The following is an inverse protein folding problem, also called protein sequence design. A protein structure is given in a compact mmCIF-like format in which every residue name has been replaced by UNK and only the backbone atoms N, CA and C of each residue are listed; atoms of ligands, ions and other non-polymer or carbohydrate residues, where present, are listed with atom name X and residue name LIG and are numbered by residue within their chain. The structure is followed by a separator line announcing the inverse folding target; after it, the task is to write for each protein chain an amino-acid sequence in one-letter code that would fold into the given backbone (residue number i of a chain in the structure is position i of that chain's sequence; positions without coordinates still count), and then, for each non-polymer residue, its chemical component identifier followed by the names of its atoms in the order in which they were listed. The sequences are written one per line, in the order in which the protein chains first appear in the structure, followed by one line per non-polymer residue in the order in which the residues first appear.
data_IF_496670568393
#
_entry.id   IF_496670568393
#
_cell.length_a   1.000
_cell.length_b   1.000
_cell.length_c   1.000
_cell.angle_alpha   90.00
_cell.angle_beta   90.00
_cell.angle_gamma   90.00
#
_symmetry.space_group_name_H-M   'P 1'
#
loop_
_entity.id
_entity.type
_entity.pdbx_description
1 polymer ?
#
# COMPACT_ATOMS: atom_id res chain seq x y z
N UNK A 1 0.03 -13.43 -8.01
CA UNK A 1 0.53 -12.04 -8.54
C UNK A 1 1.97 -11.51 -8.14
N UNK A 2 2.41 -11.54 -6.89
CA UNK A 2 3.54 -11.29 -6.28
C UNK A 2 4.94 -12.06 -7.04
N UNK A 3 4.16 -13.45 -7.16
CA UNK A 3 5.10 -14.19 -7.46
C UNK A 3 5.46 -14.51 -8.69
N UNK A 4 5.05 -13.74 -9.49
CA UNK A 4 4.61 -13.84 -10.72
C UNK A 4 5.83 -12.48 -11.23
N UNK A 5 5.41 -11.36 -10.20
CA UNK A 5 6.86 -10.34 -10.59
C UNK A 5 7.88 -10.90 -10.07
N UNK A 6 8.15 -11.68 -9.07
CA UNK A 6 9.59 -12.22 -8.49
C UNK A 6 9.70 -12.54 -9.50
N UNK A 7 9.35 -13.66 -10.53
CA UNK A 7 10.10 -14.37 -11.27
C UNK A 7 10.52 -14.06 -12.71
N UNK A 8 9.72 -12.71 -12.76
CA UNK A 8 10.62 -11.95 -14.12
C UNK A 8 11.84 -11.68 -13.65
N UNK A 9 12.68 -11.72 -14.84
CA UNK A 9 14.21 -11.16 -14.73
C UNK A 9 14.05 -9.45 -15.23
N UNK A 10 13.43 -8.84 -13.88
CA UNK A 10 13.39 -7.40 -14.10
C UNK A 10 14.28 -7.17 -12.62
N UNK A 11 14.51 -5.48 -12.95
CA UNK A 11 15.31 -4.63 -11.86
C UNK A 11 14.87 -4.69 -10.81
N UNK A 12 15.40 -4.39 -9.76
CA UNK A 12 14.32 -4.60 -8.04
C UNK A 12 13.12 -2.99 -8.38
N UNK A 13 14.09 -2.09 -8.71
CA UNK A 13 13.37 -1.07 -8.33
C UNK A 13 11.44 -0.93 -9.76
N UNK A 14 12.48 -1.87 -10.70
CA UNK A 14 10.99 -1.66 -11.84
C UNK A 14 9.76 -2.81 -10.92
N UNK A 15 10.38 -3.56 -10.42
CA UNK A 15 9.35 -4.56 -9.83
C UNK A 15 8.49 -3.67 -8.51
N UNK A 16 9.14 -2.80 -7.65
CA UNK A 16 8.88 -2.16 -7.06
C UNK A 16 7.69 -1.34 -7.56
N UNK A 17 7.94 -0.13 -8.69
CA UNK A 17 7.44 0.86 -9.35
C UNK A 17 5.83 -0.12 -9.92
N UNK A 18 6.20 -1.00 -10.35
CA UNK A 18 4.74 -2.13 -11.00
C UNK A 18 4.19 -2.80 -9.33
N UNK A 19 4.67 -2.94 -8.76
CA UNK A 19 4.21 -3.36 -7.39
C UNK A 19 2.99 -1.51 -6.75
N UNK A 20 3.86 -0.99 -6.69
CA UNK A 20 3.25 0.68 -6.62
C UNK A 20 2.02 1.09 -7.32
N UNK A 21 2.01 0.91 -8.74
CA UNK A 21 1.14 1.40 -10.09
C UNK A 21 -0.11 0.28 -9.89
N UNK A 22 0.46 -0.81 -9.70
CA UNK A 22 -0.41 -2.19 -10.47
C UNK A 22 -1.42 -2.48 -9.33
N UNK A 23 -0.52 -3.05 -8.20
CA UNK A 23 -1.11 -3.33 -6.85
C UNK A 23 -2.18 -2.44 -6.45
N UNK A 24 -1.77 -0.84 -6.25
CA UNK A 24 -2.79 -0.02 -5.60
C UNK A 24 -3.73 0.11 -6.79
N UNK A 25 -3.81 0.26 -8.05
CA UNK A 25 -4.95 1.00 -8.80
C UNK A 25 -5.88 -0.67 -8.56
N UNK A 26 -5.86 -2.08 -9.32
CA UNK A 26 -6.41 -2.97 -9.29
C UNK A 26 -6.92 -3.77 -8.13
N UNK A 27 -6.30 -3.79 -7.04
CA UNK A 27 -7.02 -4.15 -5.69
C UNK A 27 -7.59 -3.00 -5.23
N UNK A 28 -7.08 -1.72 -5.03
CA UNK A 28 -8.21 -0.60 -4.81
C UNK A 28 -9.49 -1.11 -5.52
N UNK A 29 -9.44 -1.05 -6.98
CA UNK A 29 -10.80 -1.13 -7.48
C UNK A 29 -11.72 -2.39 -6.93
N UNK A 30 -11.00 -3.61 -6.97
CA UNK A 30 -11.80 -4.71 -6.43
C UNK A 30 -12.14 -4.89 -4.95
N UNK A 31 -11.58 -4.60 -4.37
CA UNK A 31 -11.73 -4.24 -2.84
C UNK A 31 -12.57 -3.50 -2.09
N UNK A 32 -12.64 -2.06 -2.64
CA UNK A 32 -14.36 -0.63 -2.55
C UNK A 32 -14.66 -1.43 -3.08
N UNK A 33 -15.35 -2.43 -4.30
CA UNK A 33 -16.73 -3.09 -4.48
C UNK A 33 -16.89 -4.32 -3.94
N UNK A 34 -15.80 -4.97 -3.49
CA UNK A 34 -15.82 -6.09 -3.01
C UNK A 34 -15.67 -5.81 -1.38
N UNK A 35 -16.97 -6.54 -0.27
CA UNK A 35 -17.00 -6.60 1.28
C UNK A 35 -15.54 -6.85 1.62
N UNK A 36 -14.07 -6.59 1.22
CA UNK A 36 -13.42 -7.25 1.86
C UNK A 36 -12.79 -6.90 3.08
N UNK A 37 -12.84 -8.41 3.85
CA UNK A 37 -12.37 -8.49 5.34
C UNK A 37 -11.30 -8.02 5.82
N UNK A 38 -11.04 -7.53 6.91
CA UNK A 38 -9.59 -6.39 7.99
C UNK A 38 -8.56 -7.45 7.27
N UNK A 39 -8.61 -8.53 8.28
CA UNK A 39 -7.63 -9.43 7.82
C UNK A 39 -7.05 -9.67 6.93
N UNK A 40 -7.73 -10.26 5.77
CA UNK A 40 -7.34 -10.50 4.43
C UNK A 40 -6.59 -9.12 3.99
N UNK A 41 -7.14 -7.32 3.93
CA UNK A 41 -6.44 -6.31 3.59
C UNK A 41 -4.98 -6.40 4.55
N UNK A 42 -4.88 -6.62 5.87
CA UNK A 42 -3.33 -7.12 6.54
C UNK A 42 -2.47 -8.22 6.23
N UNK A 43 -3.22 -8.99 5.45
CA UNK A 43 -2.10 -10.25 4.52
C UNK A 43 -1.68 -9.54 3.45
N UNK A 44 -2.55 -9.03 2.63
CA UNK A 44 -1.83 -8.41 1.17
C UNK A 44 -0.61 -7.46 1.90
N UNK A 45 -1.06 -6.58 2.82
CA UNK A 45 -0.08 -5.97 3.18
C UNK A 45 1.17 -6.41 3.92
N UNK A 46 1.31 -7.24 4.49
CA UNK A 46 2.44 -8.44 4.89
C UNK A 46 2.77 -8.98 3.60
N UNK A 47 2.40 -9.34 3.00
CA UNK A 47 2.33 -10.53 1.74
C UNK A 47 3.98 -9.46 0.73
N UNK A 48 3.19 -7.87 0.48
CA UNK A 48 3.46 -6.56 -0.35
C UNK A 48 5.07 -6.14 0.26
N UNK A 49 5.13 -5.94 1.42
CA UNK A 49 6.37 -6.02 2.58
C UNK A 49 7.15 -7.24 2.34
N UNK A 50 6.84 -8.42 2.71
CA UNK A 50 7.57 -9.64 2.39
C UNK A 50 8.48 -9.45 1.18
N UNK A 51 7.89 -9.18 -0.49
CA UNK A 51 8.11 -9.35 -1.32
C UNK A 51 9.31 -8.18 -1.69
N UNK A 52 9.04 -7.18 -1.33
CA UNK A 52 9.81 -5.61 -1.26
C UNK A 52 10.75 -6.22 -0.51
N UNK A 53 10.67 -7.05 0.73
CA UNK A 53 12.30 -7.33 1.61
C UNK A 53 13.13 -8.12 0.69
N UNK A 54 12.51 -9.34 -0.06
CA UNK A 54 13.23 -10.25 -1.03
C UNK A 54 13.97 -9.47 -2.24
N UNK A 55 12.97 -8.63 -2.77
CA UNK A 55 13.97 -7.69 -3.57
C UNK A 55 14.78 -6.42 -3.51
N UNK A 56 14.75 -5.88 -2.55
CA UNK A 56 15.59 -5.02 -1.85
C UNK A 56 16.64 -5.35 -1.46
N UNK A 57 16.52 -6.85 -0.96
CA UNK A 57 17.52 -7.40 0.19
C UNK A 57 17.48 -6.37 1.40
N UNK A 58 16.53 -6.01 1.97
CA UNK A 58 16.45 -4.98 3.21
C UNK A 58 16.65 -6.13 4.47
N UNK A 59 17.03 -5.19 5.54
CA UNK A 59 16.68 -5.99 6.50
C UNK A 59 15.14 -6.29 7.42
N UNK A 60 15.60 -6.96 8.27
CA UNK A 60 13.82 -7.75 8.60
C UNK A 60 13.36 -6.35 9.98
N UNK A 61 14.82 -5.74 10.17
CA UNK A 61 14.66 -4.86 10.88
C UNK A 61 13.80 -3.20 10.74
N UNK A 62 13.69 -3.31 9.22
CA UNK A 62 13.47 -1.84 8.44
C UNK A 62 11.56 -1.54 8.65
N UNK A 63 11.67 -0.80 9.38
CA UNK A 63 10.77 0.17 10.17
C UNK A 63 9.38 -0.10 8.89
N UNK A 64 8.45 0.11 9.61
CA UNK A 64 7.09 -0.12 8.93
C UNK A 64 6.90 1.53 8.14
N UNK A 65 7.29 2.34 8.47
CA UNK A 65 7.32 4.25 8.05
C UNK A 65 7.83 3.83 6.92
N UNK A 66 9.32 3.50 7.10
CA UNK A 66 10.14 3.64 5.63
C UNK A 66 8.95 3.04 4.37
N UNK A 67 8.06 1.84 4.94
CA UNK A 67 7.27 1.24 3.54
C UNK A 67 6.26 1.84 3.18
N UNK A 68 5.96 2.88 3.79
CA UNK A 68 4.57 4.10 3.58
C UNK A 68 4.97 5.25 3.46
N UNK A 69 6.15 5.44 3.58
CA UNK A 69 6.16 6.91 3.60
C UNK A 69 6.19 7.75 2.26
N UNK A 70 6.57 8.73 2.07
CA UNK A 70 6.63 9.12 0.55
C UNK A 70 8.15 9.25 -0.19
N UNK A 71 8.09 8.59 -1.76
CA UNK A 71 8.95 9.05 -1.73
C UNK A 71 10.14 10.21 -1.71
N UNK A 72 9.35 11.45 -2.18
CA UNK A 72 10.04 12.52 -1.64
C UNK A 72 10.29 12.55 -0.40
N UNK A 73 9.94 12.15 0.80
CA UNK A 73 10.71 11.76 2.42
C UNK A 73 12.05 11.09 2.58
N UNK A 74 12.32 10.28 1.12
CA UNK A 74 13.00 9.39 1.66
C UNK A 74 12.19 7.45 1.51
N UNK A 75 11.28 7.96 1.53
CA UNK A 75 10.11 6.10 1.77
C UNK A 75 9.85 5.28 0.62
N UNK A 76 9.34 4.23 0.53
CA UNK A 76 9.24 3.22 -0.67
C UNK A 76 7.86 3.92 -1.47
N UNK A 77 7.06 4.85 -0.60
CA UNK A 77 5.74 5.30 -1.11
C UNK A 77 4.52 3.95 -1.38
N UNK A 78 4.96 3.09 -0.86
CA UNK A 78 3.50 1.85 -0.60
C UNK A 78 2.33 2.58 0.01
N UNK A 79 1.44 2.23 -0.95
CA UNK A 79 0.26 2.24 0.40
C UNK A 79 -0.62 1.38 1.28
N UNK A 80 -1.20 1.84 2.54
CA UNK A 80 -1.25 0.87 3.27
C UNK A 80 -3.16 0.29 2.78
N UNK A 81 -3.25 -0.91 2.28
CA UNK A 81 -4.69 -1.63 2.13
C UNK A 81 -5.69 -1.39 3.56
N UNK A 82 -5.05 -2.10 4.15
CA UNK A 82 -5.85 -2.09 5.28
C UNK A 82 -6.26 -0.76 6.45
N UNK A 83 -5.58 0.76 5.58
CA UNK A 83 -5.97 2.14 6.10
C UNK A 83 -7.00 2.66 4.83
N UNK A 84 -6.32 2.71 3.73
CA UNK A 84 -7.28 3.47 2.37
C UNK A 84 -8.05 2.64 1.95
N UNK A 85 -8.24 1.11 1.78
CA UNK A 85 -10.14 0.52 1.68
C UNK A 85 -10.63 0.82 2.14
N UNK A 86 -11.06 0.74 4.00
CA UNK A 86 -12.04 0.93 4.21
C UNK A 86 -12.13 2.32 4.43
N UNK A 87 -11.64 3.59 4.55
CA UNK A 87 -11.61 4.48 3.79
C UNK A 87 -12.08 5.04 2.85
N UNK A 88 -12.11 4.60 1.27
CA UNK A 88 -12.84 4.47 0.36
C UNK A 88 -14.15 3.98 0.11
N UNK A 89 -14.36 2.71 1.29
CA UNK A 89 -15.69 2.34 1.08
C UNK A 89 -15.92 3.44 1.78
N UNK A 90 -15.94 3.92 2.76
CA UNK A 90 -16.69 4.93 3.96
C UNK A 90 -16.77 5.79 2.42
N UNK A 91 -16.31 6.94 1.98
CA UNK A 91 -16.60 7.93 0.75
C UNK A 91 -16.70 7.43 -0.14
N UNK A 92 -17.26 6.55 -0.34
CA UNK A 92 -18.18 6.20 -1.87
C UNK A 92 -17.24 6.08 -2.56
N UNK A 93 -17.61 5.40 -4.17
CA UNK A 93 -16.94 4.92 -5.22
C UNK A 93 -16.79 6.66 -6.35
N UNK A 94 -17.87 7.84 -5.63
CA UNK A 94 -17.67 9.09 -6.36
C UNK A 94 -16.39 9.80 -6.51
N UNK A 95 -15.62 9.60 -5.96
CA UNK A 95 -14.38 10.69 -5.54
C UNK A 95 -12.93 9.47 -5.67
N UNK A 96 -12.78 9.01 -6.48
CA UNK A 96 -11.96 8.20 -6.57
C UNK A 96 -10.47 8.88 -7.36
N UNK A 97 -11.08 9.31 -8.52
CA UNK A 97 -10.59 9.90 -9.98
C UNK A 97 -9.53 10.85 -9.86
N UNK A 98 -9.28 11.79 -8.82
CA UNK A 98 -9.03 13.08 -8.23
C UNK A 98 -8.03 13.41 -7.42
N UNK A 99 -8.09 12.18 -5.92
CA UNK A 99 -7.08 12.84 -4.81
C UNK A 99 -6.69 12.20 -4.41
N UNK A 100 -6.33 10.45 -4.56
CA UNK A 100 -5.50 9.50 -4.13
C UNK A 100 -3.45 10.06 -3.75
N UNK A 101 -3.27 11.35 -4.59
CA UNK A 101 -1.96 11.74 -3.81
C UNK A 101 -2.00 12.43 -2.36
N UNK A 102 -2.99 12.80 -2.09
CA UNK A 102 -3.09 13.46 -0.65
C UNK A 102 -3.31 12.87 0.66
N UNK A 103 -4.09 11.49 0.48
CA UNK A 103 -4.28 10.73 1.80
C UNK A 103 -3.52 10.13 2.85
N UNK A 104 -2.05 10.47 2.41
CA UNK A 104 -0.83 10.02 3.13
C UNK A 104 -0.40 10.89 4.06
N UNK A 105 -1.37 12.19 4.72
CA UNK A 105 -1.04 13.14 5.45
C UNK A 105 -2.25 13.40 6.42
N UNK A 106 -2.52 12.61 7.13
CA UNK A 106 -3.04 12.83 8.55
C UNK A 106 -3.10 11.71 9.15
N UNK A 107 -1.86 11.41 9.96
CA UNK A 107 -1.91 10.39 11.17
C UNK A 107 -1.97 11.83 12.25
N UNK A 108 -2.37 12.52 11.91
CA UNK A 108 -3.00 13.68 13.73
C UNK A 108 -4.15 13.33 13.78
N UNK A 109 -4.85 11.86 14.20
CA UNK A 109 -5.92 12.25 15.02
C UNK A 109 -5.25 13.56 16.33
N UNK A 110 -6.39 14.29 16.74
CA UNK A 110 -6.38 14.43 18.00
C UNK A 110 -6.44 13.58 19.18
N UNK A 111 -5.59 13.08 20.36
CA UNK A 111 -5.97 12.45 21.37
C UNK A 111 -7.68 13.37 22.04
N UNK A 112 -8.51 13.03 21.82
CA UNK A 112 -9.80 13.01 22.67
C UNK A 112 -9.49 12.82 24.07
N UNK A 113 -8.77 13.60 24.87
CA UNK A 113 -9.21 13.42 26.40
C UNK A 113 -11.00 13.71 26.84
N UNK A 114 -11.32 12.68 27.25
CA UNK A 114 -12.35 12.78 27.90
C UNK A 114 -12.88 11.94 29.43
#
# INVERSE_FOLDING_TARGET
MLVNISKAPLKPYQMLEILKEFATSRLQYELVLGSAHRNTLKALDVAARHAVRAWLRLPKDTPLGLFYAKVKDGGLGLTSFATTIPLLQTLGPTLVHGKLGELSTDCRRPLKNG
#
